data_IF_417540990627
#
_entry.id   IF_417540990627
#
_cell.length_a   1.000
_cell.length_b   1.000
_cell.length_c   1.000
_cell.angle_alpha   90.00
_cell.angle_beta   90.00
_cell.angle_gamma   90.00
#
_symmetry.space_group_name_H-M   'P 1'
#
loop_
_entity.id
_entity.type
_entity.pdbx_description
1 polymer ?
#
# COMPACT_ATOMS: atom_id res chain seq x y z
N UNK A 1 -54.11 -21.03 -2.13
CA UNK A 1 -52.58 -21.18 -2.70
C UNK A 1 -51.92 -20.03 -3.24
N UNK A 2 -52.54 -18.75 -3.99
CA UNK A 2 -51.82 -17.69 -4.59
C UNK A 2 -51.66 -16.90 -3.51
N UNK A 3 -52.03 -16.29 -2.34
CA UNK A 3 -51.45 -15.65 -1.28
C UNK A 3 -50.06 -15.65 -0.80
N UNK A 4 -50.17 -17.08 -0.73
CA UNK A 4 -48.97 -17.67 0.03
C UNK A 4 -47.56 -17.41 -1.37
N UNK A 5 -47.62 -17.22 -2.34
CA UNK A 5 -46.88 -17.04 -3.64
C UNK A 5 -46.55 -15.96 -3.39
N UNK A 6 -47.89 -14.87 -3.81
CA UNK A 6 -47.46 -13.61 -3.56
C UNK A 6 -46.68 -12.82 -2.65
N UNK A 7 -47.11 -13.19 -1.48
CA UNK A 7 -46.33 -13.07 0.12
C UNK A 7 -44.90 -13.46 0.19
N UNK A 8 -44.45 -14.43 -0.80
CA UNK A 8 -43.16 -14.65 -0.66
C UNK A 8 -42.37 -14.00 -1.85
N UNK A 9 -42.89 -13.52 -3.02
CA UNK A 9 -42.69 -12.87 -4.17
C UNK A 9 -42.38 -10.84 -3.30
N UNK A 10 -43.29 -10.64 -2.42
CA UNK A 10 -43.36 -9.79 -1.83
C UNK A 10 -42.06 -9.40 -1.46
N UNK A 11 -41.65 -10.46 -0.38
CA UNK A 11 -40.44 -10.74 0.91
C UNK A 11 -39.06 -10.25 -0.29
N UNK A 12 -39.65 -11.25 -1.01
CA UNK A 12 -38.21 -11.27 -1.57
C UNK A 12 -37.81 -9.71 -2.17
N UNK A 13 -38.79 -9.21 -3.24
CA UNK A 13 -38.53 -7.91 -3.36
C UNK A 13 -38.45 -7.06 -2.69
N UNK A 14 -39.00 -6.67 -1.62
CA UNK A 14 -38.67 -6.37 0.01
C UNK A 14 -36.97 -6.24 0.31
N UNK A 15 -36.29 -7.95 0.32
CA UNK A 15 -35.48 -8.77 0.81
C UNK A 15 -34.34 -7.19 -0.10
N UNK A 16 -34.79 -7.88 -1.48
CA UNK A 16 -33.76 -7.23 -2.49
C UNK A 16 -33.63 -5.70 -2.48
N UNK A 17 -34.34 -4.97 -2.10
CA UNK A 17 -34.59 -3.08 -2.26
C UNK A 17 -33.84 -3.08 -0.88
N UNK A 18 -33.52 -3.94 0.28
CA UNK A 18 -32.90 -3.66 1.07
C UNK A 18 -32.06 -3.85 1.36
N UNK A 19 -31.52 -4.98 0.52
CA UNK A 19 -30.04 -5.52 0.35
C UNK A 19 -29.42 -4.11 -0.75
N UNK A 20 -29.73 -3.17 -1.82
CA UNK A 20 -29.50 -2.37 -2.34
C UNK A 20 -29.29 -0.98 -1.52
N UNK A 21 -30.27 -0.71 -0.74
CA UNK A 21 -29.99 0.20 0.09
C UNK A 21 -29.02 0.08 1.12
N UNK A 22 -28.66 -0.89 2.04
CA UNK A 22 -27.88 -1.38 2.51
C UNK A 22 -26.06 -1.43 1.96
N UNK A 23 -26.32 -1.84 0.37
CA UNK A 23 -24.66 -1.27 -0.26
C UNK A 23 -24.80 0.04 -0.31
N UNK A 24 -25.67 0.79 -1.02
CA UNK A 24 -25.64 2.76 -1.01
C UNK A 24 -25.00 2.71 0.26
N UNK A 25 -25.63 2.36 1.52
CA UNK A 25 -25.58 2.98 2.53
C UNK A 25 -24.35 2.97 2.84
N UNK A 26 -23.54 1.43 2.89
CA UNK A 26 -21.81 1.12 3.25
C UNK A 26 -21.48 1.88 2.06
N UNK A 27 -21.55 2.24 0.40
CA UNK A 27 -20.72 2.91 0.12
C UNK A 27 -20.64 4.48 0.16
N UNK A 28 -21.71 5.11 0.66
CA UNK A 28 -21.87 6.45 0.83
C UNK A 28 -20.79 6.63 2.30
N UNK A 29 -21.15 5.47 3.38
CA UNK A 29 -20.62 5.55 3.95
C UNK A 29 -18.97 5.75 3.78
N UNK A 30 -18.46 4.73 3.03
CA UNK A 30 -17.19 4.22 2.95
C UNK A 30 -16.56 5.75 2.12
N UNK A 31 -17.38 6.48 0.99
CA UNK A 31 -17.09 7.69 0.35
C UNK A 31 -17.31 9.11 0.99
N UNK A 32 -18.07 9.58 2.51
CA UNK A 32 -17.88 9.74 3.27
C UNK A 32 -16.66 9.91 4.23
N UNK A 33 -16.56 8.31 4.70
CA UNK A 33 -15.47 8.50 5.45
C UNK A 33 -13.74 8.86 4.46
N UNK A 34 -13.38 8.61 3.32
CA UNK A 34 -12.50 8.85 2.31
C UNK A 34 -12.58 10.33 1.89
N UNK A 35 -13.62 11.19 2.37
CA UNK A 35 -14.07 12.60 1.98
C UNK A 35 -13.75 13.01 3.30
N UNK A 36 -13.96 12.92 4.49
CA UNK A 36 -13.69 13.13 5.61
C UNK A 36 -11.71 13.17 6.16
N UNK A 37 -11.04 11.92 5.13
CA UNK A 37 -10.06 11.74 5.10
C UNK A 37 -9.57 12.62 4.81
N UNK A 38 -9.21 12.74 3.63
CA UNK A 38 -8.63 14.08 2.45
C UNK A 38 -9.07 15.56 3.31
N UNK A 39 -10.01 15.59 3.70
CA UNK A 39 -10.21 16.84 4.66
C UNK A 39 -9.55 17.38 6.02
N UNK A 40 -9.18 16.36 7.23
CA UNK A 40 -8.39 16.44 7.68
C UNK A 40 -6.98 16.72 7.61
N UNK A 41 -6.27 15.66 6.60
CA UNK A 41 -5.28 16.18 5.75
C UNK A 41 -5.45 17.18 5.17
N UNK A 42 -6.14 17.92 4.53
CA UNK A 42 -6.27 19.37 4.23
C UNK A 42 -6.16 20.23 5.20
N UNK A 43 -7.31 20.19 6.39
CA UNK A 43 -7.26 20.81 7.65
C UNK A 43 -5.82 21.06 8.15
N UNK A 44 -5.12 19.53 8.04
CA UNK A 44 -3.74 19.84 8.66
C UNK A 44 -2.85 20.02 8.33
N UNK A 45 -2.94 20.34 6.88
CA UNK A 45 -1.64 21.19 6.25
C UNK A 45 -1.98 22.72 6.63
N UNK A 46 -3.24 23.10 6.19
CA UNK A 46 -3.67 24.54 6.37
C UNK A 46 -3.51 25.06 7.89
N UNK A 47 -4.22 23.95 9.12
CA UNK A 47 -4.14 24.88 10.41
C UNK A 47 -2.93 24.58 10.97
N UNK A 48 -1.82 23.49 10.79
CA UNK A 48 -1.13 22.65 11.27
C UNK A 48 0.37 23.36 11.51
N UNK A 49 0.79 23.83 12.51
CA UNK A 49 2.15 24.67 12.89
C UNK A 49 3.31 24.30 12.05
N UNK A 50 4.22 25.38 11.64
CA UNK A 50 5.61 24.73 10.80
C UNK A 50 6.12 23.23 11.03
N UNK A 51 5.60 22.96 12.47
CA UNK A 51 6.33 21.74 12.38
C UNK A 51 5.64 20.36 11.89
N UNK A 52 4.20 20.40 11.84
CA UNK A 52 3.31 19.53 11.46
C UNK A 52 3.51 19.52 9.59
N UNK A 53 3.62 20.97 9.54
CA UNK A 53 4.00 21.10 7.78
C UNK A 53 5.89 20.61 7.44
N UNK A 54 6.84 20.45 8.15
CA UNK A 54 7.81 20.06 8.39
C UNK A 54 7.71 18.56 8.57
N UNK A 55 6.70 18.20 8.88
CA UNK A 55 6.52 16.95 8.79
C UNK A 55 5.91 15.78 7.79
N UNK A 56 5.30 16.85 7.02
CA UNK A 56 5.00 16.47 5.57
C UNK A 56 6.52 16.53 5.09
N UNK A 57 7.78 17.05 5.15
CA UNK A 57 8.73 16.58 4.74
C UNK A 57 9.19 15.86 5.14
N UNK A 58 9.81 15.60 6.62
CA UNK A 58 10.39 14.74 7.62
C UNK A 58 9.49 14.42 8.64
N UNK A 59 9.55 13.00 8.21
CA UNK A 59 8.25 12.57 9.35
C UNK A 59 8.47 12.78 10.70
N UNK A 60 9.92 12.65 10.84
CA UNK A 60 9.73 12.80 12.21
C UNK A 60 9.90 13.87 12.65
N UNK A 61 9.63 15.31 11.90
CA UNK A 61 10.00 16.44 12.29
C UNK A 61 9.27 16.68 13.46
N UNK A 62 8.02 16.38 13.54
CA UNK A 62 6.79 16.75 14.02
C UNK A 62 6.93 16.45 15.94
N UNK A 63 7.69 14.91 15.29
CA UNK A 63 8.01 14.23 17.19
C UNK A 63 8.78 15.23 17.81
N UNK A 64 9.83 15.51 17.25
CA UNK A 64 11.42 16.19 17.65
C UNK A 64 10.63 17.17 18.33
N UNK A 65 9.82 18.63 17.93
CA UNK A 65 9.70 19.69 18.88
C UNK A 65 8.57 19.47 19.92
N UNK A 66 7.46 18.27 19.59
CA UNK A 66 6.78 17.84 20.88
C UNK A 66 7.81 16.96 21.90
N UNK A 67 8.94 16.86 22.03
CA UNK A 67 9.91 16.24 22.86
C UNK A 67 9.63 14.21 23.00
N UNK A 68 9.05 13.76 21.46
CA UNK A 68 9.05 12.70 21.75
C UNK A 68 10.57 12.50 20.76
N UNK A 69 11.40 12.34 21.23
CA UNK A 69 13.02 12.17 19.98
C UNK A 69 12.93 10.54 19.68
N UNK A 70 12.59 9.94 20.59
CA UNK A 70 12.63 7.92 20.07
C UNK A 70 11.96 7.85 18.88
N UNK A 71 10.73 8.47 18.88
CA UNK A 71 9.70 8.61 17.80
C UNK A 71 10.36 8.96 16.35
N UNK A 72 10.42 10.39 16.96
CA UNK A 72 11.36 11.17 15.54
C UNK A 72 12.26 10.61 15.01
N UNK A 73 13.11 9.77 15.77
CA UNK A 73 14.39 9.16 15.00
C UNK A 73 13.68 7.85 13.74
N UNK A 74 13.11 7.06 14.85
CA UNK A 74 12.16 5.34 14.19
C UNK A 74 11.86 6.33 12.88
N UNK A 75 10.20 7.52 13.44
CA UNK A 75 10.22 8.03 11.64
C UNK A 75 10.83 7.94 11.13
N UNK A 76 12.10 9.02 11.16
CA UNK A 76 13.12 9.28 10.13
C UNK A 76 13.79 8.43 9.35
N UNK A 77 14.36 7.19 10.53
CA UNK A 77 14.53 5.77 9.38
C UNK A 77 13.96 5.52 8.80
N UNK A 78 12.87 5.07 8.93
CA UNK A 78 11.72 4.09 8.29
C UNK A 78 11.36 5.22 7.51
N UNK A 79 11.43 6.34 7.03
CA UNK A 79 11.38 7.47 5.79
C UNK A 79 12.53 7.15 4.85
N UNK A 80 13.84 7.08 5.36
CA UNK A 80 15.09 6.54 4.66
C UNK A 80 14.83 5.39 3.98
N UNK A 81 14.74 4.10 4.72
CA UNK A 81 15.01 3.01 4.53
C UNK A 81 13.79 3.07 3.53
N UNK A 82 12.09 3.41 3.24
CA UNK A 82 11.43 3.34 2.02
C UNK A 82 11.99 4.44 1.15
N UNK A 83 12.46 5.04 0.90
CA UNK A 83 12.99 6.09 0.02
C UNK A 83 14.33 5.23 -1.10
N UNK A 84 15.12 4.87 -0.10
CA UNK A 84 16.52 4.05 -0.60
C UNK A 84 15.25 2.53 -1.22
N UNK A 85 14.37 2.13 -0.55
CA UNK A 85 13.78 0.87 -1.45
C UNK A 85 12.99 1.71 -2.55
N UNK A 86 12.91 2.77 -2.50
CA UNK A 86 12.16 3.42 -3.96
C UNK A 86 13.18 3.25 -5.05
N UNK A 87 13.94 4.44 -4.40
CA UNK A 87 14.93 4.49 -5.92
C UNK A 87 16.22 3.35 -6.11
N UNK A 88 16.42 2.63 -4.84
CA UNK A 88 17.44 1.74 -5.46
C UNK A 88 16.42 0.29 -6.14
N UNK A 89 15.13 -0.27 -5.52
CA UNK A 89 14.84 -1.33 -5.97
C UNK A 89 13.40 -1.10 -6.89
N UNK A 90 12.61 0.01 -6.51
CA UNK A 90 11.67 0.12 -7.16
C UNK A 90 11.58 0.87 -8.45
N UNK A 91 12.03 1.61 -8.59
CA UNK A 91 12.24 2.63 -9.84
C UNK A 91 13.16 1.79 -10.96
N UNK A 92 14.01 0.82 -10.82
CA UNK A 92 13.99 0.20 -11.75
C UNK A 92 13.06 -0.81 -12.77
N UNK A 93 12.14 -1.27 -11.91
CA UNK A 93 11.16 -2.26 -12.13
C UNK A 93 9.93 -1.43 -12.59
N UNK A 94 9.28 -0.43 -11.92
CA UNK A 94 8.45 0.19 -12.15
C UNK A 94 9.05 1.37 -13.70
N UNK A 95 9.76 1.36 -13.73
CA UNK A 95 10.21 1.84 -15.44
C UNK A 95 9.86 1.48 -16.24
N UNK A 96 10.45 -0.36 -16.41
CA UNK A 96 9.77 -1.08 -17.33
C UNK A 96 8.67 -1.88 -16.93
N UNK A 97 7.96 -1.18 -16.29
CA UNK A 97 6.34 -1.95 -15.82
C UNK A 97 5.72 -2.06 -17.37
N UNK A 98 5.76 -0.57 -17.95
CA UNK A 98 4.87 -0.31 -19.38
C UNK A 98 5.61 -1.26 -20.28
N UNK A 99 6.68 -1.69 -20.48
CA UNK A 99 7.30 -2.62 -21.53
C UNK A 99 7.39 -4.31 -21.47
N UNK A 100 7.38 -4.46 -19.95
CA UNK A 100 7.71 -5.98 -19.25
C UNK A 100 8.74 -6.23 -19.87
N UNK A 101 9.95 -5.46 -20.31
CA UNK A 101 11.55 -5.93 -20.70
C UNK A 101 11.17 -5.68 -22.01
N UNK A 102 12.22 -5.72 -22.46
CA UNK A 102 13.22 -4.94 -23.62
C UNK A 102 14.07 -5.55 -24.26
N UNK A 103 15.17 -6.25 -23.68
CA UNK A 103 16.09 -6.95 -23.97
C UNK A 103 15.75 -8.86 -23.55
N UNK A 104 15.99 -9.60 -24.44
CA UNK A 104 15.20 -10.89 -24.53
C UNK A 104 16.70 -11.60 -24.14
N UNK A 105 16.33 -13.26 -23.50
CA UNK A 105 17.42 -13.42 -23.43
C UNK A 105 18.07 -14.63 -24.88
N UNK A 106 19.65 -14.00 -24.62
CA UNK A 106 20.14 -14.79 -25.88
C UNK A 106 21.62 -15.08 -25.18
N UNK A 107 22.06 -16.25 -26.02
CA UNK A 107 23.06 -17.09 -25.27
C UNK A 107 24.46 -16.85 -26.68
N UNK A 108 25.44 -16.11 -27.06
CA UNK A 108 26.12 -16.09 -28.05
C UNK A 108 26.89 -16.61 -28.03
N UNK A 109 28.04 -17.00 -28.85
CA UNK A 109 29.02 -17.95 -28.76
C UNK A 109 30.04 -17.42 -29.06
N UNK A 110 30.85 -17.01 -27.82
CA UNK A 110 32.09 -16.31 -27.33
C UNK A 110 33.41 -16.45 -28.30
N UNK A 111 34.29 -16.59 -29.47
CA UNK A 111 34.85 -17.03 -29.92
C UNK A 111 36.53 -16.81 -29.45
N UNK A 112 36.21 -15.93 -28.79
CA UNK A 112 37.98 -15.56 -27.29
C UNK A 112 37.87 -16.23 -26.41
N UNK A 113 36.73 -16.37 -26.09
CA UNK A 113 36.53 -17.31 -24.84
C UNK A 113 36.17 -18.66 -25.08
N UNK A 114 36.12 -18.77 -26.08
CA UNK A 114 35.58 -20.11 -26.32
C UNK A 114 34.07 -20.60 -25.51
N UNK A 115 33.24 -20.43 -25.02
CA UNK A 115 32.28 -20.29 -24.08
C UNK A 115 31.14 -19.66 -24.63
N UNK A 116 30.30 -20.07 -24.08
CA UNK A 116 28.32 -19.38 -24.77
C UNK A 116 28.90 -18.38 -23.28
N UNK A 117 28.49 -16.97 -24.10
CA UNK A 117 28.30 -16.01 -22.70
C UNK A 117 26.72 -15.51 -22.86
N UNK A 118 26.10 -15.32 -21.80
CA UNK A 118 24.69 -14.88 -21.90
C UNK A 118 24.48 -13.38 -21.50
N UNK A 119 23.25 -12.55 -22.49
CA UNK A 119 23.28 -11.12 -22.31
C UNK A 119 22.84 -11.03 -21.06
N UNK A 120 22.83 -9.98 -21.08
CA UNK A 120 22.17 -9.20 -19.42
C UNK A 120 20.56 -8.81 -20.05
N UNK A 121 19.88 -9.75 -19.86
CA UNK A 121 18.39 -9.81 -20.77
C UNK A 121 16.90 -9.62 -19.21
N UNK A 122 16.17 -9.13 -19.74
CA UNK A 122 14.91 -8.95 -18.63
C UNK A 122 14.52 -9.88 -18.71
N UNK A 123 13.58 -9.96 -17.88
CA UNK A 123 12.57 -11.47 -16.99
C UNK A 123 11.52 -10.45 -16.88
N UNK A 124 10.05 -11.05 -18.01
CA UNK A 124 9.02 -9.82 -18.09
C UNK A 124 8.25 -9.89 -16.52
N UNK A 125 8.03 -11.72 -15.91
CA UNK A 125 7.48 -11.96 -15.04
C UNK A 125 8.20 -11.80 -13.75
N UNK A 126 9.37 -11.40 -13.50
CA UNK A 126 10.17 -10.89 -12.41
C UNK A 126 9.83 -8.97 -12.57
N UNK A 127 9.84 -8.64 -13.61
CA UNK A 127 9.51 -6.89 -13.52
C UNK A 127 8.47 -6.81 -13.15
N UNK A 128 7.41 -7.25 -13.55
CA UNK A 128 5.46 -7.65 -13.45
C UNK A 128 5.27 -7.70 -11.49
N UNK A 129 6.11 -8.78 -11.45
CA UNK A 129 5.75 -9.51 -10.06
C UNK A 129 6.84 -8.45 -9.16
N UNK A 130 7.96 -7.85 -9.45
CA UNK A 130 8.83 -6.58 -8.51
C UNK A 130 8.13 -5.17 -8.74
N UNK A 131 7.82 -4.88 -9.77
CA UNK A 131 6.79 -3.31 -9.94
C UNK A 131 5.32 -3.89 -9.06
N UNK A 132 4.29 -4.49 -9.08
CA UNK A 132 3.29 -5.03 -8.27
C UNK A 132 3.46 -4.57 -6.91
N UNK A 133 5.02 -5.47 -6.43
CA UNK A 133 4.93 -5.21 -4.92
C UNK A 133 5.53 -3.68 -4.30
N UNK A 134 6.40 -3.27 -5.69
CA UNK A 134 6.60 -1.60 -5.01
C UNK A 134 5.74 -0.77 -5.44
N UNK A 135 4.56 -1.13 -5.92
CA UNK A 135 3.18 -0.13 -6.06
C UNK A 135 2.64 -0.65 -4.76
N UNK A 136 2.20 -1.82 -3.97
CA UNK A 136 1.73 -2.11 -2.87
C UNK A 136 2.26 -1.65 -1.54
N UNK A 137 4.23 -1.62 -1.49
CA UNK A 137 4.61 -1.10 -0.42
C UNK A 137 4.49 1.10 -0.85
N UNK A 138 4.18 1.37 -1.91
CA UNK A 138 4.43 2.34 -2.05
C UNK A 138 2.98 3.06 -1.53
N UNK A 139 2.01 2.47 -2.09
CA UNK A 139 0.38 2.74 -1.40
C UNK A 139 0.15 2.56 0.12
N UNK A 140 1.04 1.70 0.76
CA UNK A 140 0.96 1.16 2.00
C UNK A 140 1.72 2.50 3.00
N UNK A 141 2.91 2.72 2.01
CA UNK A 141 3.60 4.36 2.26
C UNK A 141 2.87 5.05 2.63
N UNK A 142 2.26 5.61 1.54
CA UNK A 142 1.34 6.68 1.29
C UNK A 142 0.31 6.76 2.20
N UNK A 143 -0.34 5.84 2.49
CA UNK A 143 -1.49 5.95 3.67
C UNK A 143 -0.46 5.71 5.18
N UNK A 144 0.20 5.37 5.67
CA UNK A 144 0.98 5.06 6.90
C UNK A 144 1.68 6.56 6.79
N UNK A 145 1.90 7.81 5.67
CA UNK A 145 2.61 8.87 5.55
C UNK A 145 1.87 10.18 6.10
N UNK A 146 0.31 9.76 5.43
CA UNK A 146 -0.62 10.70 5.45
C UNK A 146 -1.25 10.69 7.20
N UNK A 147 -1.45 8.88 7.65
CA UNK A 147 -1.72 8.89 8.72
C UNK A 147 -0.65 9.71 10.00
N UNK A 148 0.85 10.00 9.48
CA UNK A 148 1.66 10.17 10.40
C UNK A 148 1.33 11.95 10.92
N UNK A 149 0.98 12.39 9.32
CA UNK A 149 0.90 13.86 9.35
C UNK A 149 -0.63 14.24 10.28
N UNK A 150 -1.33 13.57 10.17
CA UNK A 150 -2.65 13.35 10.91
C UNK A 150 -2.36 13.44 12.51
N UNK A 151 -1.58 12.18 13.29
CA UNK A 151 -0.58 12.02 14.48
C UNK A 151 -0.45 13.05 14.90
N UNK A 152 0.62 13.54 13.79
CA UNK A 152 1.39 14.64 14.51
C UNK A 152 0.26 15.69 14.74
N UNK A 153 -0.66 16.19 13.82
CA UNK A 153 -1.58 17.38 14.02
C UNK A 153 -2.35 17.01 15.62
N UNK A 154 -2.79 15.66 15.59
CA UNK A 154 -3.17 15.33 17.16
C UNK A 154 -2.45 15.73 18.31
N UNK A 155 -1.30 15.25 18.23
CA UNK A 155 -0.14 15.79 19.41
C UNK A 155 0.08 17.50 19.06
N UNK A 156 -0.08 18.24 18.62
CA UNK A 156 -0.50 19.69 18.49
C UNK A 156 -1.22 20.10 19.12
N UNK A 157 -2.70 19.53 18.83
CA UNK A 157 -3.69 19.59 19.57
C UNK A 157 -4.02 19.27 21.26
N UNK A 158 -3.53 18.36 21.77
CA UNK A 158 -2.55 17.69 23.11
C UNK A 158 -2.10 18.83 23.59
N UNK A 159 -1.06 19.26 22.73
CA UNK A 159 -0.36 19.98 23.49
C UNK A 159 -0.64 21.26 23.89
N UNK A 160 -1.78 21.91 22.96
CA UNK A 160 -2.20 23.13 23.07
C UNK A 160 -3.41 22.98 24.29
N UNK A 161 -3.74 22.21 24.79
CA UNK A 161 -4.99 21.10 25.15
C UNK A 161 -4.32 21.17 26.81
N UNK A 162 -3.04 21.26 27.19
CA UNK A 162 -2.33 21.04 27.98
C UNK A 162 -2.46 19.51 28.66
N UNK A 163 -2.75 18.77 27.68
CA UNK A 163 -3.06 17.36 27.76
C UNK A 163 -1.41 16.79 27.91
N UNK A 164 -1.18 15.69 28.67
CA UNK A 164 0.53 15.40 28.95
C UNK A 164 0.56 14.60 27.56
N UNK A 165 1.67 14.24 26.59
CA UNK A 165 2.33 13.70 25.89
C UNK A 165 2.66 12.65 26.43
N UNK A 166 2.03 11.44 25.89
CA UNK A 166 2.73 10.01 26.02
C UNK A 166 4.61 9.98 25.93
N UNK A 167 5.13 9.48 26.71
CA UNK A 167 6.56 9.08 26.04
C UNK A 167 6.33 8.22 25.38
N UNK A 168 7.57 7.29 24.97
CA UNK A 168 7.99 6.20 24.03
C UNK A 168 7.69 4.70 25.32
N UNK A 169 8.22 4.77 26.40
CA UNK A 169 8.36 4.12 27.64
C UNK A 169 6.64 3.67 27.44
N UNK A 170 6.02 4.91 27.59
CA UNK A 170 4.37 5.16 28.25
C UNK A 170 3.64 4.90 27.16
N UNK A 171 4.09 4.48 26.02
CA UNK A 171 3.47 4.01 24.92
C UNK A 171 3.43 2.79 24.66
N UNK A 172 4.88 2.15 24.80
CA UNK A 172 4.99 0.62 24.92
C UNK A 172 4.13 -0.25 25.98
N UNK A 173 4.03 0.69 27.64
CA UNK A 173 3.25 -0.08 28.70
C UNK A 173 1.71 -0.02 27.65
N UNK A 174 1.47 1.01 27.70
CA UNK A 174 0.02 1.20 27.30
C UNK A 174 -0.30 0.21 26.47
N UNK A 175 0.30 0.00 25.22
CA UNK A 175 0.40 -1.17 24.18
C UNK A 175 0.75 -2.43 24.81
N UNK A 176 1.50 -3.26 25.43
CA UNK A 176 1.19 -3.76 26.38
C UNK A 176 -0.26 -4.16 26.99
N UNK A 177 -0.41 -3.29 27.93
CA UNK A 177 -1.54 -3.94 28.70
C UNK A 177 -2.72 -3.39 28.13
N UNK A 178 -3.03 -3.08 27.01
CA UNK A 178 -4.75 -2.31 26.84
C UNK A 178 -4.86 -3.02 25.36
N UNK A 179 -3.69 -3.34 24.33
CA UNK A 179 -3.37 -3.76 22.95
C UNK A 179 -2.69 -4.54 22.47
N UNK A 180 -2.08 -5.62 23.29
CA UNK A 180 -1.41 -6.91 22.69
C UNK A 180 -1.76 -7.67 21.82
N UNK A 181 -3.09 -8.00 22.14
CA UNK A 181 -3.53 -8.77 21.04
C UNK A 181 -3.30 -7.99 19.64
N UNK A 182 -3.67 -6.58 19.46
CA UNK A 182 -3.41 -6.01 18.61
C UNK A 182 -1.93 -6.45 17.63
N UNK A 183 -1.19 -6.60 18.67
CA UNK A 183 -0.06 -6.36 18.09
C UNK A 183 0.11 -8.07 17.37
N UNK A 184 0.18 -8.63 18.29
CA UNK A 184 0.09 -10.02 18.17
C UNK A 184 -1.04 -10.71 16.55
N UNK A 185 -1.77 -10.16 16.36
CA UNK A 185 -2.90 -10.09 15.10
C UNK A 185 -2.13 -9.69 14.03
N UNK A 186 -1.34 -8.23 14.54
CA UNK A 186 -1.42 -7.56 13.23
C UNK A 186 0.22 -8.51 12.59
N UNK A 187 0.84 -9.18 12.52
CA UNK A 187 1.67 -10.07 11.93
C UNK A 187 0.76 -11.21 11.18
N UNK A 188 0.35 -11.70 11.89
CA UNK A 188 -0.84 -13.28 10.80
C UNK A 188 -1.14 -12.32 10.11
N UNK A 189 -1.64 -11.35 11.08
CA UNK A 189 -3.27 -10.61 9.43
C UNK A 189 -2.20 -10.04 8.37
N UNK A 190 -1.05 -9.65 9.02
CA UNK A 190 -0.26 -8.53 7.29
C UNK A 190 -0.09 -9.94 6.80
N UNK A 191 0.40 -11.58 7.04
CA UNK A 191 1.01 -12.64 6.35
C UNK A 191 -0.22 -12.99 5.06
N UNK A 192 -1.39 -12.81 5.95
CA UNK A 192 -2.30 -13.16 5.19
C UNK A 192 -2.86 -12.30 3.97
N UNK A 193 -2.60 -11.11 4.33
CA UNK A 193 -3.15 -9.98 3.46
C UNK A 193 -1.76 -9.88 2.52
N UNK A 194 -0.81 -10.06 2.59
CA UNK A 194 0.68 -10.25 1.47
C UNK A 194 0.34 -11.39 0.49
N UNK A 195 0.33 -12.77 1.28
CA UNK A 195 0.31 -13.92 0.85
C UNK A 195 -1.01 -14.35 -0.06
N UNK A 196 -2.62 -13.57 -0.25
CA UNK A 196 -3.57 -13.82 -0.33
C UNK A 196 -3.56 -12.40 -1.82
N UNK A 197 -3.42 -10.98 -1.46
CA UNK A 197 -3.88 -10.24 -2.43
C UNK A 197 -2.79 -10.03 -3.22
N UNK A 198 -1.14 -10.45 -3.18
CA UNK A 198 -0.34 -9.97 -4.07
C UNK A 198 -0.37 -11.32 -5.19
N UNK A 199 -0.57 -12.87 -4.75
CA UNK A 199 -0.90 -13.78 -6.21
C UNK A 199 -2.35 -13.44 -7.10
N UNK A 200 -3.34 -13.02 -6.47
CA UNK A 200 -4.54 -12.57 -6.53
C UNK A 200 -3.63 -11.05 -8.02
N UNK A 201 -3.68 -10.19 -6.99
CA UNK A 201 -2.99 -9.26 -8.34
C UNK A 201 -2.08 -9.79 -9.61
N UNK A 202 -1.24 -10.20 -8.84
CA UNK A 202 0.04 -10.83 -10.26
C UNK A 202 -1.35 -11.61 -11.54
N UNK A 203 -2.26 -12.43 -11.00
CA UNK A 203 -3.19 -12.86 -12.27
C UNK A 203 -3.75 -12.64 -12.66
N UNK A 204 -4.44 -11.34 -12.22
CA UNK A 204 -5.19 -10.21 -13.09
C UNK A 204 -4.43 -9.71 -14.05
N UNK A 205 -3.29 -8.95 -13.28
CA UNK A 205 -1.62 -8.36 -13.88
C UNK A 205 -1.77 -9.57 -15.25
N UNK A 206 -1.45 -10.45 -15.26
CA UNK A 206 -1.01 -11.96 -16.13
C UNK A 206 -2.75 -11.87 -17.28
N UNK A 207 -3.82 -11.82 -16.66
CA UNK A 207 -4.93 -11.49 -17.43
C UNK A 207 -4.66 -11.04 -18.54
N UNK A 208 -3.78 -9.62 -18.10
CA UNK A 208 -3.81 -8.45 -19.39
C UNK A 208 -2.80 -8.35 -20.54
N UNK A 209 -2.15 -9.68 -20.21
CA UNK A 209 -0.71 -9.51 -20.86
C UNK A 209 -0.81 -11.02 -22.18
N UNK A 210 0.27 -11.03 -23.09
CA UNK A 210 0.03 -12.24 -24.14
C UNK A 210 0.92 -13.46 -23.42
N UNK A 211 0.79 -13.56 -21.95
CA UNK A 211 1.30 -14.51 -21.58
C UNK A 211 0.98 -15.80 -21.51
N UNK A 212 1.66 -16.71 -22.50
CA UNK A 212 1.03 -18.17 -22.94
C UNK A 212 2.34 -19.26 -22.84
N UNK A 213 2.33 -20.34 -23.78
CA UNK A 213 3.14 -21.08 -24.38
C UNK A 213 4.70 -20.63 -24.86
N UNK A 214 4.30 -19.58 -25.70
CA UNK A 214 4.84 -19.03 -26.71
C UNK A 214 5.72 -18.11 -26.09
N UNK A 215 5.47 -17.34 -25.10
CA UNK A 215 6.22 -16.59 -24.86
C UNK A 215 6.18 -16.58 -22.87
N UNK A 216 7.18 -17.81 -22.78
CA UNK A 216 7.53 -18.49 -21.64
C UNK A 216 8.79 -17.27 -21.15
N UNK A 217 8.98 -16.57 -20.25
CA UNK A 217 10.33 -16.16 -19.56
C UNK A 217 11.22 -17.27 -19.01
N UNK A 218 12.57 -16.84 -18.85
CA UNK A 218 13.36 -16.12 -19.08
C UNK A 218 13.44 -15.84 -21.14
N UNK A 219 13.63 -17.37 -21.16
CA UNK A 219 13.32 -17.33 -23.27
C UNK A 219 12.79 -15.97 -23.89
N UNK A 220 11.60 -16.12 -23.99
CA UNK A 220 10.89 -15.13 -24.08
C UNK A 220 10.38 -13.94 -23.08
N UNK A 221 9.86 -12.65 -24.11
CA UNK A 221 8.98 -11.80 -23.15
C UNK A 221 8.02 -11.26 -23.29
N UNK A 222 6.81 -11.47 -22.42
CA UNK A 222 5.51 -10.72 -23.03
C UNK A 222 5.38 -9.62 -22.65
N UNK A 223 4.27 -9.18 -22.79
CA UNK A 223 4.02 -7.63 -23.02
C UNK A 223 2.12 -7.49 -22.76
N UNK A 224 1.80 -6.22 -22.16
CA UNK A 224 0.33 -5.84 -22.42
C UNK A 224 -0.26 -6.45 -23.63
N UNK A 225 -1.62 -6.51 -23.24
CA UNK A 225 -2.16 -6.76 -24.69
C UNK A 225 -2.93 -5.19 -24.89
N UNK A 226 -2.81 -4.60 -25.74
CA UNK A 226 -3.74 -3.71 -26.69
C UNK A 226 -2.53 -2.19 -26.25
N UNK A 227 -1.33 -2.53 -26.18
CA UNK A 227 -0.50 -1.49 -26.23
C UNK A 227 0.47 -1.54 -27.70
#
# INVERSE_FOLDING_TARGET
MSERIISRFLKIKDGCVNLFKKYKDAIVGAAKAVGRYFSEVYCAFRDGDAAVKLSALIMGAGYFKRGQITKGIIYTIFQIVVNVFFFVFSLPYLSKFGTLGTVKYASEFNFDTMKNEINNYDHSFKILLYSLISLAVIGAFIALYINNIRKVRELQLQKEQGRHINSFKEDIADYKDKKFYKTLLFFPCLGVVIFTVVPILVLIFVAFTNYDQQHLPPAELFTWVGL
#
